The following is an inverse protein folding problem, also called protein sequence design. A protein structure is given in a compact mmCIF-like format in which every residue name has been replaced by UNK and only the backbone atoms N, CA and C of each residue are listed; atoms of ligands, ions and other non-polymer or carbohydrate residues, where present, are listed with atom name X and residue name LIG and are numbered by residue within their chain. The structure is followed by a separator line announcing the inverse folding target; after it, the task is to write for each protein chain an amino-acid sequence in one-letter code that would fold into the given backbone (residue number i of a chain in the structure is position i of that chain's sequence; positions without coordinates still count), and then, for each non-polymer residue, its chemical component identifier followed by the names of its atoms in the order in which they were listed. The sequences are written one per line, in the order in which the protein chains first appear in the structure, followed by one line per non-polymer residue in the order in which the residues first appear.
data_IF_611319673527
#
_entry.id   IF_611319673527
#
_cell.length_a   1.000
_cell.length_b   1.000
_cell.length_c   1.000
_cell.angle_alpha   90.00
_cell.angle_beta   90.00
_cell.angle_gamma   90.00
#
_symmetry.space_group_name_H-M   'P 1'
#
loop_
_entity.id
_entity.type
_entity.pdbx_description
1 polymer ?
#
# COMPACT_ATOMS: atom_id res chain seq x y z
N UNK A 1 19.08 -14.16 -21.84
CA UNK A 1 18.17 -14.10 -21.96
C UNK A 1 16.96 -14.69 -20.82
N UNK A 2 16.82 -16.47 -21.03
CA UNK A 2 16.22 -17.06 -20.09
C UNK A 2 16.08 -16.53 -18.60
N UNK A 3 17.69 -16.47 -18.70
CA UNK A 3 17.83 -16.04 -16.83
C UNK A 3 17.41 -14.89 -16.23
N UNK A 4 17.81 -13.64 -17.40
CA UNK A 4 16.60 -12.70 -17.39
C UNK A 4 15.36 -12.73 -17.35
N UNK A 5 14.67 -13.03 -18.01
CA UNK A 5 13.15 -13.53 -18.01
C UNK A 5 12.78 -14.30 -16.59
N UNK A 6 13.44 -15.70 -15.94
CA UNK A 6 12.74 -15.69 -14.93
C UNK A 6 13.88 -15.38 -13.82
N UNK A 7 14.30 -14.12 -13.56
CA UNK A 7 14.67 -13.11 -12.60
C UNK A 7 13.88 -12.24 -12.50
N UNK A 8 13.05 -11.92 -13.80
CA UNK A 8 12.31 -10.96 -13.70
C UNK A 8 10.76 -11.17 -12.91
N UNK A 9 10.04 -12.48 -13.34
CA UNK A 9 9.14 -13.42 -12.99
C UNK A 9 9.22 -13.04 -11.04
N UNK A 10 10.46 -14.11 -11.01
CA UNK A 10 10.91 -13.75 -9.41
C UNK A 10 10.54 -12.57 -8.78
N UNK A 11 11.64 -11.12 -9.49
CA UNK A 11 11.28 -9.85 -9.00
C UNK A 11 9.44 -9.41 -8.73
N UNK A 12 8.95 -9.75 -9.63
CA UNK A 12 7.41 -8.86 -10.17
C UNK A 12 6.55 -10.34 -9.35
N UNK A 13 7.08 -11.12 -9.22
CA UNK A 13 6.52 -11.96 -8.38
C UNK A 13 6.41 -11.97 -6.23
N UNK A 14 7.68 -11.29 -6.09
CA UNK A 14 7.85 -10.61 -4.70
C UNK A 14 7.53 -9.60 -4.47
N UNK A 15 7.51 -8.50 -5.55
CA UNK A 15 6.97 -7.28 -5.22
C UNK A 15 5.59 -7.39 -5.28
N UNK A 16 4.81 -8.25 -6.07
CA UNK A 16 3.27 -8.45 -5.90
C UNK A 16 3.24 -8.84 -4.73
N UNK A 17 3.62 -9.93 -3.98
CA UNK A 17 3.11 -10.59 -2.66
C UNK A 17 3.48 -9.43 -1.69
N UNK A 18 4.59 -8.88 -1.25
CA UNK A 18 5.42 -8.18 -0.63
C UNK A 18 4.42 -7.13 -0.49
N UNK A 19 4.25 -6.37 -1.92
CA UNK A 19 3.78 -4.78 -2.01
C UNK A 19 2.12 -4.97 -1.45
N UNK A 20 1.48 -6.16 -2.25
CA UNK A 20 0.12 -6.51 -1.76
C UNK A 20 -0.08 -6.70 -0.03
N UNK A 21 0.67 -7.17 0.97
CA UNK A 21 0.96 -7.11 1.97
C UNK A 21 1.32 -5.84 3.02
N UNK A 22 1.92 -5.49 2.19
CA UNK A 22 2.39 -4.10 2.84
C UNK A 22 1.17 -3.19 2.79
N UNK A 23 0.20 -3.20 1.50
CA UNK A 23 -0.78 -2.58 1.09
C UNK A 23 -1.85 -2.95 2.45
N UNK A 24 -1.98 -4.08 2.80
CA UNK A 24 -2.67 -5.00 3.62
C UNK A 24 -2.96 -4.46 5.20
N UNK A 25 -2.14 -3.31 5.33
CA UNK A 25 -1.98 -2.82 6.87
C UNK A 25 -2.97 -1.92 6.36
N UNK A 26 -4.01 -1.92 7.61
CA UNK A 26 -5.11 -1.46 7.63
C UNK A 26 -5.03 -0.23 8.75
N UNK A 27 -4.33 0.86 8.67
CA UNK A 27 -3.91 1.74 9.89
C UNK A 27 -5.41 2.46 10.13
N UNK A 28 -6.42 3.01 9.08
CA UNK A 28 -7.56 3.42 9.73
C UNK A 28 -7.90 2.60 10.29
N UNK A 29 -8.19 1.25 10.33
CA UNK A 29 -9.20 0.42 10.98
C UNK A 29 -8.88 -0.17 12.24
N UNK A 30 -6.83 -0.46 12.38
CA UNK A 30 -6.45 -0.37 13.62
C UNK A 30 -6.28 0.35 14.55
N UNK A 31 -6.30 1.92 13.98
CA UNK A 31 -6.41 3.44 14.81
C UNK A 31 -7.80 3.37 15.27
N UNK A 32 -8.22 3.34 14.26
CA UNK A 32 -9.78 3.99 14.81
C UNK A 32 -10.14 2.65 16.13
N UNK A 33 -10.08 1.05 16.00
CA UNK A 33 -10.47 0.55 16.48
C UNK A 33 -9.02 0.39 18.22
N UNK A 34 -8.14 0.86 18.39
CA UNK A 34 -6.81 0.98 19.19
C UNK A 34 -7.44 1.75 20.30
N UNK A 35 -7.63 3.38 19.38
CA UNK A 35 -7.11 4.07 20.47
C UNK A 35 -8.66 4.58 19.75
N UNK A 36 -9.72 4.62 19.71
CA UNK A 36 -11.27 5.34 19.54
C UNK A 36 -12.14 4.40 19.78
N UNK A 37 -11.89 3.20 19.79
CA UNK A 37 -13.08 2.03 20.30
C UNK A 37 -14.07 1.97 18.93
N UNK A 38 -13.75 2.48 17.68
CA UNK A 38 -14.76 2.04 16.58
C UNK A 38 -14.19 1.46 15.33
N UNK A 39 -14.83 1.10 14.58
CA UNK A 39 -14.22 0.46 13.36
C UNK A 39 -14.73 1.59 12.57
N UNK A 40 -14.07 2.35 11.48
CA UNK A 40 -14.12 3.39 10.81
C UNK A 40 -15.06 3.31 9.52
N UNK A 41 -15.17 1.88 9.32
CA UNK A 41 -16.01 1.00 8.11
C UNK A 41 -17.33 0.93 8.39
N UNK A 42 -17.18 1.65 9.74
CA UNK A 42 -19.27 1.62 10.24
C UNK A 42 -19.80 2.76 10.53
N UNK A 43 -18.67 4.01 9.99
CA UNK A 43 -19.04 5.41 10.63
C UNK A 43 -18.77 6.33 9.14
N UNK A 44 -19.56 7.37 8.81
CA UNK A 44 -19.10 8.59 8.33
C UNK A 44 -19.86 7.83 6.71
N UNK A 45 -18.62 8.21 5.65
CA UNK A 45 -18.96 7.42 4.53
C UNK A 45 -18.55 5.65 4.77
N UNK A 46 -18.01 5.38 5.66
CA UNK A 46 -17.61 3.46 5.33
C UNK A 46 -16.23 3.31 5.24
N UNK A 47 -15.31 4.99 4.80
CA UNK A 47 -14.21 4.24 3.99
C UNK A 47 -13.50 4.19 4.76
N UNK A 48 -12.06 3.25 4.86
CA UNK A 48 -11.43 3.14 5.33
C UNK A 48 -10.00 3.97 5.52
N UNK A 49 -10.46 5.47 4.97
CA UNK A 49 -8.92 6.44 4.77
C UNK A 49 -8.55 7.54 5.35
N UNK A 50 -7.69 8.10 5.35
CA UNK A 50 -7.75 9.50 5.87
C UNK A 50 -9.03 10.74 5.76
N UNK A 51 -9.42 10.40 5.08
CA UNK A 51 -10.87 11.62 4.74
C UNK A 51 -11.60 11.63 5.63
N UNK A 52 -12.05 10.05 5.88
CA UNK A 52 -13.31 9.57 6.58
C UNK A 52 -12.61 9.21 7.92
N UNK A 53 -11.55 9.40 8.12
CA UNK A 53 -11.06 9.71 9.83
C UNK A 53 -11.13 10.98 10.05
N UNK A 54 -10.79 11.73 9.35
CA UNK A 54 -10.38 13.27 9.57
C UNK A 54 -11.96 13.68 10.17
N UNK A 55 -13.14 13.42 9.02
CA UNK A 55 -14.46 13.58 9.21
C UNK A 55 -15.33 13.10 10.56
N UNK A 56 -14.90 11.95 10.84
CA UNK A 56 -15.93 10.97 12.18
C UNK A 56 -14.47 11.25 13.48
N UNK A 57 -13.01 11.14 13.02
CA UNK A 57 -12.50 11.35 14.53
C UNK A 57 -11.61 12.22 14.66
N UNK A 58 -11.40 13.25 13.28
CA UNK A 58 -10.41 14.70 13.23
C UNK A 58 -9.19 14.55 13.32
N UNK A 59 -8.44 15.53 12.95
CA UNK A 59 -6.89 15.38 12.67
C UNK A 59 -6.19 14.73 13.45
N UNK A 60 -5.97 14.20 15.07
CA UNK A 60 -5.24 13.54 15.56
C UNK A 60 -5.54 11.87 15.40
N UNK A 61 -6.73 11.92 14.47
CA UNK A 61 -6.59 10.35 13.90
C UNK A 61 -6.33 10.57 12.33
N UNK A 62 -7.07 11.39 12.16
CA UNK A 62 -6.24 11.48 10.23
C UNK A 62 -4.96 11.45 10.15
N UNK A 63 -4.02 12.13 10.62
CA UNK A 63 -2.45 11.92 10.19
C UNK A 63 -1.66 10.89 10.46
N UNK A 64 -1.66 10.53 11.41
CA UNK A 64 -0.90 9.51 11.54
C UNK A 64 -1.66 8.47 10.35
N UNK A 65 -2.90 7.91 10.16
CA UNK A 65 -3.16 6.98 8.91
C UNK A 65 -3.02 7.64 7.52
N UNK A 66 -2.63 9.31 7.63
CA UNK A 66 -2.38 9.75 6.61
C UNK A 66 -0.24 9.13 5.73
N UNK A 67 0.09 9.53 7.33
CA UNK A 67 1.71 8.77 7.42
C UNK A 67 1.75 7.74 6.91
N UNK A 68 0.88 6.44 7.39
CA UNK A 68 1.22 5.17 7.46
C UNK A 68 0.52 5.07 6.07
N UNK A 69 -0.64 5.17 5.15
CA UNK A 69 -0.95 4.81 4.21
C UNK A 69 0.25 5.33 3.07
N UNK A 70 0.99 6.62 3.27
CA UNK A 70 1.75 7.22 2.21
C UNK A 70 2.79 6.81 2.37
N UNK A 71 3.56 6.20 3.41
CA UNK A 71 4.70 5.90 3.11
C UNK A 71 4.32 4.12 3.07
N UNK A 72 3.60 3.10 3.25
CA UNK A 72 3.26 2.13 2.63
C UNK A 72 2.84 2.12 1.63
N UNK A 73 2.90 2.80 0.65
CA UNK A 73 3.00 2.98 -0.47
C UNK A 73 4.33 3.48 -1.27
N UNK A 74 5.63 4.62 -0.67
CA UNK A 74 6.56 4.54 -0.46
C UNK A 74 7.43 3.39 -0.72
N UNK A 75 6.96 2.51 0.47
CA UNK A 75 8.00 1.26 0.74
C UNK A 75 7.89 0.41 -0.08
N UNK A 76 6.78 0.23 -0.78
CA UNK A 76 6.11 -0.64 -1.97
C UNK A 76 7.06 -0.50 -3.25
N UNK A 77 6.57 0.70 -3.57
CA UNK A 77 7.84 1.29 -4.76
C UNK A 77 9.45 0.78 -4.27
N UNK A 78 9.99 1.48 -2.89
CA UNK A 78 11.45 1.50 -2.92
C UNK A 78 11.60 -0.01 -2.72
N UNK A 79 11.18 -1.38 -2.27
CA UNK A 79 11.24 -2.31 -3.00
C UNK A 79 12.12 -2.69 -3.89
N UNK A 80 10.92 -2.32 -5.01
CA UNK A 80 11.68 -2.83 -6.40
C UNK A 80 13.51 -1.79 -6.95
N UNK A 81 13.59 -1.14 -6.12
CA UNK A 81 15.26 -0.66 -6.34
C UNK A 81 16.05 -1.61 -5.35
N UNK A 82 15.54 -2.03 -4.18
CA UNK A 82 16.02 -2.88 -3.35
C UNK A 82 16.53 -4.53 -4.15
N UNK A 83 15.41 -4.92 -5.10
CA UNK A 83 15.25 -6.25 -5.68
C UNK A 83 15.99 -5.86 -7.04
N UNK A 84 16.57 -4.62 -7.62
CA UNK A 84 17.40 -4.31 -9.13
C UNK A 84 18.49 -5.61 -8.93
N UNK A 85 18.47 -6.56 -9.13
CA UNK A 85 19.64 -7.24 -9.11
C UNK A 85 20.80 -7.34 -10.53
N UNK A 86 20.87 -6.33 -10.94
CA UNK A 86 22.25 -6.08 -12.07
C UNK A 86 21.83 -4.40 -12.16
N UNK A 87 23.20 -3.64 -12.19
CA UNK A 87 22.64 -2.59 -12.63
C UNK A 87 22.68 -2.50 -14.27
N UNK A 88 22.60 -3.23 -14.68
CA UNK A 88 22.52 -3.41 -16.36
C UNK A 88 20.75 -3.46 -16.30
N UNK A 89 20.40 -3.63 -15.62
CA UNK A 89 18.81 -3.89 -15.84
C UNK A 89 18.40 -2.29 -16.45
N UNK A 90 17.36 -2.30 -16.91
CA UNK A 90 17.10 -1.46 -18.15
C UNK A 90 15.94 0.25 -17.40
N UNK A 91 16.05 1.16 -17.13
CA UNK A 91 15.18 2.00 -16.80
C UNK A 91 13.76 1.59 -17.36
N UNK A 92 13.12 0.85 -18.16
CA UNK A 92 12.25 0.78 -18.50
C UNK A 92 11.63 -0.65 -17.47
N UNK A 93 12.67 -1.23 -17.15
CA UNK A 93 12.77 -3.10 -16.46
C UNK A 93 11.86 -1.94 -14.81
N UNK A 94 12.88 -1.31 -14.65
CA UNK A 94 12.48 -0.60 -13.38
C UNK A 94 10.95 0.42 -13.16
N UNK A 95 10.74 0.66 -14.36
CA UNK A 95 9.42 1.64 -14.47
C UNK A 95 8.28 0.73 -14.35
N UNK A 96 8.51 -0.29 -14.37
CA UNK A 96 7.30 -2.02 -15.04
C UNK A 96 6.94 -2.10 -13.80
N UNK A 97 8.40 -2.35 -13.45
CA UNK A 97 8.32 -3.18 -11.51
C UNK A 97 7.40 -1.80 -10.45
N UNK A 98 7.96 -0.73 -10.98
CA UNK A 98 7.30 0.34 -9.88
C UNK A 98 5.96 0.39 -10.32
N UNK A 99 5.23 -0.04 -11.45
CA UNK A 99 4.08 0.14 -11.57
C UNK A 99 3.34 -1.12 -10.89
N UNK A 100 3.85 -2.34 -10.88
CA UNK A 100 3.52 -3.26 -10.20
C UNK A 100 3.49 -3.17 -9.05
N UNK A 101 4.55 -2.84 -8.23
CA UNK A 101 4.30 -2.21 -7.03
C UNK A 101 3.07 -1.69 -6.23
N UNK A 102 3.09 -0.17 -7.23
CA UNK A 102 2.25 0.53 -6.68
C UNK A 102 0.47 0.13 -7.09
N UNK A 103 0.12 -0.77 -7.97
CA UNK A 103 -0.76 -1.41 -8.14
C UNK A 103 -0.63 -2.58 -6.80
N UNK A 104 -0.02 -3.68 -6.78
CA UNK A 104 -0.20 -4.28 -5.56
C UNK A 104 -0.55 -3.68 -4.43
N UNK A 105 0.38 -3.01 -3.95
CA UNK A 105 0.34 -1.93 -2.61
C UNK A 105 -1.77 -1.67 -2.69
N UNK A 106 -1.66 -0.45 -3.71
CA UNK A 106 -2.91 0.07 -3.83
C UNK A 106 -3.96 -1.24 -3.51
N UNK A 107 -4.05 -2.23 -4.20
CA UNK A 107 -5.02 -3.48 -4.09
C UNK A 107 -4.90 -3.94 -2.87
N UNK A 108 -3.69 -3.87 -1.91
CA UNK A 108 -4.04 -4.39 -0.33
C UNK A 108 -4.32 -3.53 0.12
N UNK A 109 -4.42 -2.33 -0.06
CA UNK A 109 -5.21 -1.35 0.68
C UNK A 109 -6.98 -1.31 0.68
N UNK A 110 -6.69 -1.55 -0.67
CA UNK A 110 -8.16 -1.49 -1.14
C UNK A 110 -9.12 -2.66 -0.48
N UNK A 111 -8.19 -3.82 -0.62
CA UNK A 111 -8.52 -5.22 -0.28
C UNK A 111 -7.75 -5.98 0.57
N UNK A 112 -7.50 -5.40 1.95
CA UNK A 112 -6.72 -6.04 3.26
C UNK A 112 -6.93 -7.42 3.57
N UNK A 113 -5.87 -8.48 3.40
CA UNK A 113 -6.31 -9.63 3.91
C UNK A 113 -6.11 -9.74 5.52
N UNK A 114 -5.44 -8.68 6.32
CA UNK A 114 -5.28 -8.30 7.67
C UNK A 114 -7.16 -7.11 8.14
N UNK A 115 -8.07 -7.28 7.30
CA UNK A 115 -8.93 -6.26 7.43
C UNK A 115 -10.06 -7.46 7.21
N UNK A 116 -10.30 -8.37 7.09
CA UNK A 116 -10.97 -8.88 6.12
C UNK A 116 -11.67 -8.44 4.77
N UNK A 117 -10.60 -7.76 4.09
CA UNK A 117 -10.98 -7.41 2.28
C UNK A 117 -11.79 -6.04 2.35
N UNK A 118 -11.73 -5.51 3.87
CA UNK A 118 -12.59 -4.16 3.22
C UNK A 118 -11.45 -3.41 3.60
N UNK A 119 -11.06 -2.44 2.92
CA UNK A 119 -9.95 -1.39 2.67
C UNK A 119 -10.79 0.04 2.58
N UNK A 120 -9.99 0.58 2.36
CA UNK A 120 -9.78 2.54 1.42
C UNK A 120 -10.06 2.57 0.27
N UNK A 121 -9.74 3.54 -0.12
CA UNK A 121 -9.34 4.26 -1.65
C UNK A 121 -8.47 3.89 -2.01
N UNK A 122 -7.30 4.08 -1.26
CA UNK A 122 -5.76 4.10 -1.49
C UNK A 122 -5.12 5.06 -2.16
N UNK A 123 -5.93 6.20 -1.86
CA UNK A 123 -5.56 8.06 -2.53
C UNK A 123 -3.83 8.15 -1.44
N UNK A 124 -3.99 8.07 -0.03
CA UNK A 124 -2.66 8.63 -0.02
C UNK A 124 -1.62 7.22 0.03
N UNK A 125 -1.79 6.29 -0.20
CA UNK A 125 -0.75 5.11 -0.96
C UNK A 125 -0.43 5.46 -2.28
N UNK A 126 -1.40 5.91 -2.85
CA UNK A 126 -1.06 6.53 -4.28
C UNK A 126 -0.21 7.02 -4.53
N UNK A 127 -0.34 8.36 -3.48
CA UNK A 127 0.40 9.35 -3.47
C UNK A 127 1.84 8.89 -3.14
N UNK A 128 2.11 8.09 -2.23
CA UNK A 128 3.29 7.70 -1.11
C UNK A 128 4.02 7.02 -2.68
N UNK A 129 3.48 6.34 -3.57
CA UNK A 129 4.33 5.43 -4.51
C UNK A 129 4.58 6.30 -5.75
N UNK A 130 3.26 7.55 -5.68
CA UNK A 130 3.99 8.49 -6.90
C UNK A 130 5.24 9.24 -6.33
#
# INVERSE_FOLDING_TARGET
METWGVLTFYCAFTILVIGYLLGSIPSAVWIGKKYYGIDIREHGSKNAGTTNMLRVLGKRAALPVFVIDYFKGFGGVMLTSLLRYDDAVSEAWLINMRIIATVAVVLGHIFPIFAGFRGGKGVATLLGAG
#
